data_IF_416539060247
#
_entry.id   IF_416539060247
#
_cell.length_a   1.000
_cell.length_b   1.000
_cell.length_c   1.000
_cell.angle_alpha   90.00
_cell.angle_beta   90.00
_cell.angle_gamma   90.00
#
_symmetry.space_group_name_H-M   'P 1'
#
loop_
_entity.id
_entity.type
_entity.pdbx_description
1 polymer ?
#
# COMPACT_ATOMS: atom_id res chain seq x y z
N UNK A 1 -4.28 -12.12 -11.36
CA UNK A 1 -5.39 -12.04 -11.49
C UNK A 1 -6.65 -11.77 -9.81
N UNK A 2 -5.34 -10.84 -9.22
CA UNK A 2 -6.13 -10.63 -7.87
C UNK A 2 -7.14 -9.15 -7.91
N UNK A 3 -6.72 -7.95 -9.00
CA UNK A 3 -7.84 -6.64 -8.88
C UNK A 3 -8.49 -6.96 -9.53
N UNK A 4 -9.12 -8.29 -10.12
CA UNK A 4 -10.53 -8.09 -10.61
C UNK A 4 -11.70 -8.48 -9.89
N UNK A 5 -10.87 -9.76 -8.85
CA UNK A 5 -11.66 -9.94 -7.64
C UNK A 5 -12.23 -9.18 -6.73
N UNK A 6 -11.03 -7.86 -6.06
CA UNK A 6 -11.33 -6.50 -5.71
C UNK A 6 -12.00 -6.35 -6.59
N UNK A 7 -12.62 -5.38 -7.18
CA UNK A 7 -12.94 -4.63 -7.87
C UNK A 7 -14.61 -5.28 -7.86
N UNK A 8 -14.73 -6.66 -7.62
CA UNK A 8 -16.40 -7.34 -7.51
C UNK A 8 -16.62 -7.60 -6.32
N UNK A 9 -15.39 -7.59 -5.50
CA UNK A 9 -15.93 -7.37 -4.24
C UNK A 9 -16.33 -5.75 -3.91
N UNK A 10 -15.86 -4.78 -4.25
CA UNK A 10 -16.39 -3.91 -4.29
C UNK A 10 -18.02 -3.61 -5.19
N UNK A 11 -18.42 -4.28 -5.60
CA UNK A 11 -19.38 -4.33 -6.24
C UNK A 11 -19.49 -3.68 -7.79
N UNK A 12 -18.44 -3.72 -8.40
CA UNK A 12 -18.23 -2.99 -9.42
C UNK A 12 -18.77 -3.65 -10.60
N UNK A 13 -19.95 -3.89 -11.57
CA UNK A 13 -20.67 -4.73 -12.51
C UNK A 13 -19.60 -5.08 -13.12
N UNK A 14 -20.03 -6.85 -13.59
CA UNK A 14 -19.23 -7.89 -14.24
C UNK A 14 -18.89 -7.39 -15.51
N UNK A 15 -20.02 -6.49 -15.99
CA UNK A 15 -19.44 -5.89 -17.58
C UNK A 15 -18.52 -4.64 -17.31
N UNK A 16 -18.70 -4.17 -16.47
CA UNK A 16 -17.31 -2.74 -16.62
C UNK A 16 -15.49 -3.74 -15.89
N UNK A 17 -16.08 -4.67 -15.04
CA UNK A 17 -14.83 -5.57 -14.70
C UNK A 17 -14.22 -6.10 -16.06
N UNK A 18 -15.28 -6.77 -16.97
CA UNK A 18 -14.63 -7.16 -18.29
C UNK A 18 -14.03 -6.01 -19.26
N UNK A 19 -14.60 -5.24 -19.40
CA UNK A 19 -14.14 -3.80 -19.97
C UNK A 19 -13.19 -3.43 -19.54
N UNK A 20 -12.40 -3.41 -18.27
CA UNK A 20 -11.03 -2.97 -17.71
C UNK A 20 -10.15 -4.14 -18.02
N UNK A 21 -10.76 -5.53 -17.31
CA UNK A 21 -9.70 -6.52 -17.96
C UNK A 21 -9.54 -6.78 -19.55
N UNK A 22 -10.19 -6.40 -20.24
CA UNK A 22 -10.01 -6.81 -21.74
C UNK A 22 -8.33 -5.54 -22.05
N UNK A 23 -8.89 -4.16 -21.17
CA UNK A 23 -8.15 -3.96 -21.64
C UNK A 23 -6.33 -3.72 -21.16
N UNK A 24 -6.10 -4.77 -20.56
CA UNK A 24 -5.08 -5.02 -19.75
C UNK A 24 -4.63 -6.40 -20.60
N UNK A 25 -5.44 -7.34 -20.78
CA UNK A 25 -5.09 -8.92 -21.63
C UNK A 25 -4.38 -8.44 -22.73
N UNK A 26 -3.66 -9.56 -22.78
CA UNK A 26 -2.46 -9.52 -23.70
C UNK A 26 -1.56 -8.54 -24.25
N UNK A 27 -1.53 -7.29 -23.28
CA UNK A 27 -0.82 -5.78 -23.56
C UNK A 27 0.33 -5.77 -23.80
N UNK A 28 0.62 -5.32 -24.60
CA UNK A 28 2.63 -5.27 -24.93
C UNK A 28 2.69 -3.79 -25.26
N UNK A 29 4.33 -3.70 -24.71
CA UNK A 29 4.56 -2.57 -24.16
C UNK A 29 5.95 -2.14 -25.11
N UNK A 30 6.46 -0.95 -25.76
CA UNK A 30 7.37 -0.52 -25.61
C UNK A 30 8.07 0.60 -25.04
N UNK A 31 9.30 1.05 -25.42
CA UNK A 31 10.42 2.04 -24.44
C UNK A 31 10.43 2.69 -25.55
N UNK A 32 10.22 4.33 -25.42
CA UNK A 32 11.54 4.81 -26.46
C UNK A 32 12.42 5.42 -25.30
N UNK A 33 13.71 5.26 -25.96
CA UNK A 33 15.19 5.53 -25.27
C UNK A 33 16.36 6.08 -26.70
N UNK A 34 15.89 7.47 -26.61
CA UNK A 34 17.11 8.14 -27.26
C UNK A 34 16.35 8.36 -28.39
N UNK A 35 15.36 8.22 -28.61
CA UNK A 35 14.97 8.25 -30.06
C UNK A 35 14.66 7.10 -30.49
N UNK A 36 15.02 5.97 -30.12
CA UNK A 36 14.46 4.61 -30.78
C UNK A 36 13.97 4.02 -29.91
N UNK A 37 13.07 3.05 -30.82
CA UNK A 37 11.78 1.99 -29.49
C UNK A 37 12.54 0.86 -29.50
N UNK A 38 12.37 0.29 -28.23
CA UNK A 38 12.20 -1.32 -28.01
C UNK A 38 11.90 -2.05 -28.54
N UNK A 39 12.14 -3.24 -28.92
CA UNK A 39 11.38 -4.62 -28.99
C UNK A 39 10.04 -4.38 -28.21
N UNK A 40 9.18 -5.17 -28.50
CA UNK A 40 7.87 -5.03 -28.22
C UNK A 40 7.81 -6.07 -26.59
N UNK A 41 7.45 -5.94 -25.45
CA UNK A 41 7.26 -7.22 -24.27
C UNK A 41 5.82 -6.66 -24.06
N UNK A 42 5.79 -7.99 -23.44
CA UNK A 42 4.35 -8.07 -22.47
C UNK A 42 4.29 -7.89 -21.77
N UNK A 43 3.36 -6.80 -21.16
CA UNK A 43 3.00 -6.74 -19.73
C UNK A 43 2.29 -7.82 -18.95
N UNK A 44 2.90 -8.03 -17.56
CA UNK A 44 2.18 -9.20 -17.57
C UNK A 44 1.87 -8.67 -15.75
N UNK A 45 2.43 -7.88 -15.15
CA UNK A 45 2.48 -7.34 -13.93
C UNK A 45 1.94 -5.55 -13.87
N UNK A 46 1.58 -5.35 -12.67
CA UNK A 46 1.14 -3.61 -12.56
C UNK A 46 0.48 -3.44 -13.25
N UNK A 47 -0.02 -1.49 -12.77
CA UNK A 47 -1.24 -0.81 -13.40
C UNK A 47 -0.51 -0.28 -14.54
N UNK A 48 -1.33 0.59 -15.61
CA UNK A 48 -0.80 1.45 -16.64
C UNK A 48 -0.16 2.67 -16.35
N UNK A 49 1.32 3.11 -15.70
CA UNK A 49 1.24 4.60 -15.57
C UNK A 49 1.03 5.40 -16.23
N UNK A 50 0.43 6.95 -16.06
CA UNK A 50 -0.40 7.89 -17.38
C UNK A 50 -1.38 7.36 -17.91
N UNK A 51 -2.26 5.96 -17.18
CA UNK A 51 -3.97 5.41 -17.85
C UNK A 51 -4.27 6.66 -16.01
N UNK A 52 -5.93 7.02 -16.88
CA UNK A 52 -6.73 7.58 -16.05
C UNK A 52 -7.08 6.68 -14.74
N UNK A 53 -7.36 5.84 -15.04
CA UNK A 53 -7.93 4.70 -14.47
C UNK A 53 -6.95 4.12 -13.53
N UNK A 54 -5.59 3.73 -13.75
CA UNK A 54 -4.98 2.85 -12.79
C UNK A 54 -4.43 3.74 -11.57
N UNK A 55 -4.52 4.98 -11.16
CA UNK A 55 -4.89 5.58 -9.60
C UNK A 55 -5.92 4.61 -9.12
N UNK A 56 -7.04 4.80 -9.72
CA UNK A 56 -7.99 3.96 -8.80
C UNK A 56 -8.21 2.81 -9.13
N UNK A 57 -7.48 2.08 -9.67
CA UNK A 57 -7.35 0.38 -9.46
C UNK A 57 -6.10 0.56 -8.45
N UNK A 58 -5.40 1.02 -8.52
CA UNK A 58 -4.32 1.34 -7.39
C UNK A 58 -4.73 1.55 -6.28
N UNK A 59 -5.26 2.30 -5.46
CA UNK A 59 -5.99 2.62 -4.26
C UNK A 59 -7.18 1.54 -4.04
N UNK A 60 -7.63 0.96 -5.04
CA UNK A 60 -9.04 0.19 -4.73
C UNK A 60 -7.77 -0.88 -3.92
N UNK A 61 -6.74 -1.60 -4.21
CA UNK A 61 -5.65 -2.20 -3.74
C UNK A 61 -5.28 -2.29 -2.54
N UNK A 62 -5.04 -0.81 -2.50
CA UNK A 62 -4.46 0.02 -1.04
C UNK A 62 -5.23 -0.60 0.01
N UNK A 63 -7.06 0.53 -0.40
CA UNK A 63 -7.52 0.19 0.31
C UNK A 63 -8.31 -1.11 1.12
N UNK A 64 -8.00 -2.20 0.13
CA UNK A 64 -7.87 -3.81 0.29
C UNK A 64 -7.57 -4.34 1.68
N UNK A 65 -5.99 -3.85 1.01
CA UNK A 65 -4.66 -4.06 2.24
C UNK A 65 -4.78 -3.81 3.42
N UNK A 66 -5.74 -2.52 3.49
CA UNK A 66 -5.75 -1.56 4.59
C UNK A 66 -6.71 -1.96 5.36
N UNK A 67 -8.16 -2.02 4.96
CA UNK A 67 -9.45 -2.73 5.17
C UNK A 67 -9.03 -4.21 5.70
N UNK A 68 -7.99 -5.34 5.34
CA UNK A 68 -7.93 -6.95 5.70
C UNK A 68 -6.89 -6.31 6.85
N UNK A 69 -6.16 -5.59 6.96
CA UNK A 69 -4.71 -5.68 7.79
C UNK A 69 -5.39 -5.12 9.11
N UNK A 70 -6.03 -4.23 9.09
CA UNK A 70 -6.76 -3.41 10.69
C UNK A 70 -8.09 -3.69 11.22
N UNK A 71 -9.00 -4.54 10.19
CA UNK A 71 -10.63 -4.29 10.24
C UNK A 71 -10.39 -5.70 11.79
N UNK A 72 -9.73 -6.27 12.24
CA UNK A 72 -10.20 -7.44 13.01
C UNK A 72 -9.54 -6.60 14.59
N UNK A 73 -8.56 -5.61 14.48
CA UNK A 73 -8.38 -5.21 15.93
C UNK A 73 -8.53 -3.42 16.11
N UNK A 74 -8.79 -2.91 17.08
CA UNK A 74 -8.76 -1.61 17.51
C UNK A 74 -7.47 -0.66 17.73
N UNK A 75 -6.47 -0.81 16.59
CA UNK A 75 -5.08 -0.75 17.01
C UNK A 75 -5.04 0.81 16.62
N UNK A 76 -5.58 1.14 16.11
CA UNK A 76 -5.72 2.88 15.93
C UNK A 76 -5.47 3.75 16.85
N UNK A 77 -4.92 5.07 16.51
CA UNK A 77 -4.93 6.13 17.75
C UNK A 77 -6.61 6.77 17.56
N UNK A 78 -7.05 7.30 19.05
CA UNK A 78 -8.28 7.58 18.85
C UNK A 78 -8.10 8.90 18.49
N UNK A 79 -9.07 9.04 17.33
CA UNK A 79 -9.67 10.52 16.69
C UNK A 79 -11.30 11.09 17.57
N UNK A 80 -12.24 10.12 17.77
CA UNK A 80 -13.28 10.35 18.42
C UNK A 80 -13.75 9.28 19.47
N UNK A 81 -15.01 10.18 20.34
CA UNK A 81 -15.26 8.86 21.04
C UNK A 81 -15.53 7.67 20.76
N UNK A 82 -15.90 7.40 19.60
CA UNK A 82 -16.25 6.49 19.06
C UNK A 82 -15.00 5.65 17.65
N UNK A 83 -14.45 6.90 17.03
CA UNK A 83 -13.50 6.77 15.69
C UNK A 83 -11.87 6.40 16.38
N UNK A 84 -11.19 5.05 15.64
CA UNK A 84 -9.64 5.35 15.62
C UNK A 84 -9.46 5.44 13.99
N UNK A 85 -8.38 6.50 14.08
CA UNK A 85 -7.20 6.39 13.03
C UNK A 85 -6.44 5.56 12.90
N UNK A 86 -6.36 4.50 12.21
CA UNK A 86 -5.20 3.54 12.10
C UNK A 86 -3.81 3.82 11.13
N UNK A 87 -4.08 4.75 10.15
CA UNK A 87 -3.33 5.02 9.14
C UNK A 87 -4.04 6.23 8.49
N UNK A 88 -2.71 6.87 7.24
CA UNK A 88 -2.84 7.76 6.54
C UNK A 88 -2.31 7.82 5.54
N UNK A 89 -2.87 7.33 3.78
CA UNK A 89 -2.44 6.90 2.87
C UNK A 89 -2.22 7.68 1.90
N UNK A 90 -1.63 7.51 0.97
CA UNK A 90 -0.92 8.37 -0.31
C UNK A 90 -0.45 7.94 -1.40
N UNK A 91 -1.31 7.57 -2.57
CA UNK A 91 -0.54 6.68 -3.29
C UNK A 91 -0.32 5.30 -2.42
N UNK A 92 1.10 5.28 -3.15
CA UNK A 92 2.14 4.18 -2.19
C UNK A 92 2.84 4.23 -1.11
N UNK A 93 2.31 5.42 -0.81
CA UNK A 93 2.88 6.13 0.62
C UNK A 93 2.28 5.74 1.85
N UNK A 94 2.63 4.76 2.87
CA UNK A 94 1.08 4.30 3.39
C UNK A 94 2.18 4.77 5.21
N UNK A 95 1.21 5.98 5.91
CA UNK A 95 1.58 6.14 7.43
C UNK A 95 0.98 5.06 8.45
N UNK A 96 1.07 4.17 9.00
CA UNK A 96 0.34 3.58 10.30
C UNK A 96 0.30 4.12 11.29
N UNK A 97 -0.36 4.05 12.21
CA UNK A 97 -0.58 5.10 13.43
C UNK A 97 -0.94 3.92 14.56
N UNK A 98 -0.59 4.07 16.05
CA UNK A 98 -0.70 3.43 16.82
C UNK A 98 -0.58 3.86 18.25
N UNK A 99 -1.35 3.26 19.07
CA UNK A 99 -0.62 3.85 20.53
C UNK A 99 0.19 3.04 20.97
N UNK A 100 0.38 1.37 20.91
CA UNK A 100 1.47 0.77 21.90
C UNK A 100 2.33 0.44 20.53
N UNK A 101 3.58 -0.06 21.59
CA UNK A 101 4.57 -0.49 20.53
C UNK A 101 4.39 -1.51 19.74
N UNK A 102 3.30 -2.95 20.89
CA UNK A 102 3.00 -3.96 20.20
C UNK A 102 2.05 -3.68 19.21
N UNK A 103 1.40 -2.84 19.34
CA UNK A 103 -0.14 -2.68 17.96
C UNK A 103 0.79 -1.97 17.32
N UNK A 104 1.74 -1.14 16.91
CA UNK A 104 2.88 -0.88 15.65
C UNK A 104 3.98 -2.03 15.38
N UNK A 105 3.72 -3.16 16.20
CA UNK A 105 4.67 -4.59 15.89
C UNK A 105 3.59 -5.13 14.86
N UNK A 106 2.60 -5.47 15.46
CA UNK A 106 1.49 -6.38 15.20
C UNK A 106 0.94 -5.48 13.81
N UNK A 107 0.62 -3.88 13.80
CA UNK A 107 0.28 -3.46 12.10
C UNK A 107 1.11 -3.55 11.09
N UNK A 108 2.15 -3.26 11.40
CA UNK A 108 3.44 -3.49 10.93
C UNK A 108 3.64 -5.12 10.01
N UNK A 109 3.57 -5.77 10.78
CA UNK A 109 4.04 -7.13 10.50
C UNK A 109 2.26 -7.91 9.50
N UNK A 110 1.31 -6.94 9.56
CA UNK A 110 -0.31 -7.73 9.03
C UNK A 110 -0.34 -6.84 8.06
N UNK A 111 -0.12 -5.32 7.56
CA UNK A 111 0.09 -5.11 6.33
C UNK A 111 0.93 -5.56 5.73
N UNK A 112 2.38 -6.23 6.27
CA UNK A 112 2.98 -6.05 5.21
C UNK A 112 2.96 -7.87 4.33
N UNK A 113 2.40 -9.02 5.53
CA UNK A 113 2.01 -9.95 5.04
C UNK A 113 1.02 -10.09 4.42
N UNK A 114 -0.48 -9.43 4.41
CA UNK A 114 -1.25 -8.88 3.66
C UNK A 114 -0.74 -8.67 2.07
N UNK A 115 0.53 -7.69 2.11
CA UNK A 115 0.40 -6.92 0.73
C UNK A 115 1.71 -8.32 0.00
N UNK A 116 2.25 -9.18 0.81
CA UNK A 116 2.54 -9.72 0.18
C UNK A 116 1.99 -10.70 -0.64
N UNK A 117 0.82 -11.11 0.34
CA UNK A 117 -0.34 -12.39 -0.35
C UNK A 117 -0.64 -11.57 -1.40
N UNK A 118 -0.92 -10.63 -2.10
CA UNK A 118 -1.13 -10.22 -3.25
C UNK A 118 0.07 -9.74 -4.58
N UNK A 119 1.26 -9.98 -4.17
CA UNK A 119 2.41 -9.06 -4.85
C UNK A 119 2.87 -8.17 -4.83
N UNK A 120 2.71 -7.71 -3.85
CA UNK A 120 3.15 -5.74 -3.21
C UNK A 120 4.31 -6.52 -2.33
N UNK A 121 5.44 -5.68 -2.03
CA UNK A 121 6.67 -5.75 -1.11
C UNK A 121 6.31 -4.23 -0.73
N UNK A 122 6.86 -4.08 0.54
CA UNK A 122 7.24 -2.77 1.88
C UNK A 122 8.69 -2.96 1.60
N UNK A 123 9.05 -1.87 1.13
CA UNK A 123 10.99 -1.37 1.08
C UNK A 123 11.06 -0.77 2.13
N UNK A 124 11.84 -1.98 3.05
CA UNK A 124 12.21 -1.70 4.37
C UNK A 124 13.25 -0.14 4.51
N UNK A 125 14.11 -0.22 3.24
CA UNK A 125 15.23 1.18 3.67
C UNK A 125 14.25 2.50 3.81
N UNK A 126 13.29 2.67 2.97
CA UNK A 126 11.84 3.37 3.25
C UNK A 126 11.42 4.12 4.47
N UNK A 127 11.04 2.45 4.55
CA UNK A 127 9.89 2.53 6.10
C UNK A 127 10.63 2.97 7.46
N UNK A 128 10.06 4.17 7.78
CA UNK A 128 10.83 4.61 8.99
C UNK A 128 9.59 4.38 10.36
N UNK A 129 10.35 4.53 11.97
CA UNK A 129 9.61 4.39 12.74
C UNK A 129 9.32 5.97 13.47
N UNK A 130 8.35 6.74 13.66
CA UNK A 130 8.60 7.87 14.29
C UNK A 130 7.97 7.21 15.93
N UNK A 131 8.71 7.94 16.94
CA UNK A 131 8.08 7.70 18.05
C UNK A 131 7.65 9.05 18.51
N UNK A 132 6.61 9.14 19.14
CA UNK A 132 6.31 10.50 20.06
C UNK A 132 5.88 10.29 21.50
N UNK A 133 6.52 10.96 22.14
CA UNK A 133 6.53 11.14 23.67
C UNK A 133 6.18 9.34 23.91
N UNK A 134 7.12 8.30 23.36
CA UNK A 134 7.13 7.11 23.56
C UNK A 134 8.08 6.90 24.27
N UNK A 135 7.96 6.03 25.70
CA UNK A 135 9.18 5.55 26.89
C UNK A 135 9.79 4.45 26.17
N UNK A 136 8.94 3.54 25.43
CA UNK A 136 9.96 1.92 24.54
C UNK A 136 10.56 2.37 23.73
N UNK A 137 11.65 1.83 24.17
CA UNK A 137 13.13 1.98 23.15
C UNK A 137 13.51 0.96 22.13
N UNK A 138 12.24 -0.44 22.37
CA UNK A 138 12.27 -1.39 21.60
C UNK A 138 11.92 -1.12 19.93
N UNK A 139 12.60 -1.87 19.26
CA UNK A 139 12.63 -1.69 18.08
C UNK A 139 11.49 -2.10 17.18
N UNK A 140 11.01 -1.70 16.24
CA UNK A 140 10.21 -2.33 15.05
C UNK A 140 10.46 -3.08 14.55
N UNK A 141 10.63 -4.04 14.10
CA UNK A 141 10.95 -4.98 13.23
C UNK A 141 10.06 -6.09 11.68
N UNK A 142 10.68 -5.78 10.61
CA UNK A 142 9.77 -6.26 9.32
C UNK A 142 10.89 -7.19 8.83
N UNK A 143 10.23 -8.23 8.65
CA UNK A 143 10.64 -9.76 8.31
C UNK A 143 11.70 -10.17 8.75
N UNK A 144 12.51 -9.37 9.68
CA UNK A 144 13.71 -9.82 11.29
C UNK A 144 14.69 -8.70 10.64
N UNK A 145 14.52 -7.29 9.88
CA UNK A 145 14.97 -6.54 9.49
C UNK A 145 14.83 -5.55 11.10
N UNK A 146 15.41 -4.76 11.24
CA UNK A 146 15.56 -3.27 12.44
C UNK A 146 15.24 -2.39 11.39
N UNK A 147 13.51 -1.59 11.70
CA UNK A 147 13.16 -0.47 11.11
C UNK A 147 13.90 0.56 11.69
N UNK A 148 14.46 1.87 10.76
CA UNK A 148 15.40 2.71 11.41
C UNK A 148 14.07 3.73 11.95
N UNK A 149 14.24 3.97 13.63
CA UNK A 149 13.94 4.95 14.06
C UNK A 149 14.26 6.73 13.93
N UNK A 150 13.19 7.34 13.76
CA UNK A 150 13.68 8.36 13.49
C UNK A 150 13.12 9.79 13.82
N UNK A 151 13.52 10.87 14.56
CA UNK A 151 12.91 12.16 14.95
C UNK A 151 11.57 12.97 14.08
N UNK A 152 12.11 12.55 13.08
CA UNK A 152 11.64 13.78 11.60
C UNK A 152 11.14 13.06 10.58
N UNK A 153 10.55 13.11 10.03
CA UNK A 153 10.53 12.63 8.52
C UNK A 153 9.73 13.48 7.06
N UNK A 154 10.19 13.42 6.12
CA UNK A 154 9.47 13.75 5.45
C UNK A 154 8.42 13.29 4.25
N UNK A 155 6.77 13.41 5.00
CA UNK A 155 5.79 13.25 4.51
C UNK A 155 5.30 13.85 3.37
N UNK A 156 4.94 14.03 1.98
CA UNK A 156 4.24 14.55 1.31
C UNK A 156 4.63 16.01 1.09
N UNK A 157 5.88 16.57 1.16
CA UNK A 157 6.89 17.65 1.12
C UNK A 157 6.31 18.61 2.43
N UNK A 158 5.97 17.98 3.83
CA UNK A 158 6.11 18.58 4.81
C UNK A 158 7.25 17.36 6.05
N UNK A 159 7.84 18.47 6.98
CA UNK A 159 8.48 17.74 8.57
C UNK A 159 7.52 17.19 8.95
N UNK A 160 7.17 16.05 9.41
CA UNK A 160 5.85 15.66 10.95
C UNK A 160 7.34 15.57 11.34
#
# INVERSE_FOLDING_TARGET
>A
MTLWKFLRHYGVPEMIVNIIRNSYDGLQCKVMHGGQLTDAFQVRTGVRQGCLLSPFLFLSVVDWIMNTSTSEAKHGIQWTAQNQLDDLDFADDLALLSHTHEQMQIKTASVAAVSASIGLSTHKGKTKVLKFKAENSNPITLDGETLEDVKSFTYLGSII
#
